data_IF_439200733017
#
_entry.id   IF_439200733017
#
_cell.length_a   1.000
_cell.length_b   1.000
_cell.length_c   1.000
_cell.angle_alpha   90.00
_cell.angle_beta   90.00
_cell.angle_gamma   90.00
#
_symmetry.space_group_name_H-M   'P 1'
#
loop_
_entity.id
_entity.type
_entity.pdbx_description
1 polymer ?
#
# COMPACT_ATOMS: atom_id res chain seq x y z
N UNK A 1 -11.65 -14.93 27.29
CA UNK A 1 -12.94 -15.08 26.21
C UNK A 1 -12.87 -13.54 26.09
N UNK A 2 -11.52 -12.45 25.05
CA UNK A 2 -11.46 -11.27 24.94
C UNK A 2 -12.47 -11.02 23.81
N UNK A 3 -13.15 -10.55 24.34
CA UNK A 3 -14.14 -9.52 23.38
C UNK A 3 -13.27 -8.48 22.97
N UNK A 4 -12.71 -8.84 21.75
CA UNK A 4 -12.02 -7.41 20.49
C UNK A 4 -12.11 -7.61 19.31
N UNK A 5 -13.38 -7.13 19.29
CA UNK A 5 -13.99 -6.62 18.08
C UNK A 5 -15.12 -5.49 18.47
N UNK A 6 -14.44 -4.18 17.75
CA UNK A 6 -15.04 -2.83 17.49
C UNK A 6 -16.03 -2.77 16.66
N UNK A 7 -17.04 -1.63 16.80
CA UNK A 7 -17.46 -1.56 15.58
C UNK A 7 -16.67 -0.33 14.96
N UNK A 8 -15.67 -0.12 15.24
CA UNK A 8 -14.99 0.76 14.23
C UNK A 8 -13.87 -0.13 13.35
N UNK A 9 -13.26 -1.50 13.62
CA UNK A 9 -13.53 -2.05 12.26
C UNK A 9 -14.29 -2.55 11.21
N UNK A 10 -15.47 -2.19 11.43
CA UNK A 10 -16.86 -2.46 10.33
C UNK A 10 -16.79 -0.91 9.81
N UNK A 11 -16.23 0.03 10.45
CA UNK A 11 -16.53 1.30 9.56
C UNK A 11 -15.13 2.01 9.32
N UNK A 12 -13.92 1.37 9.47
CA UNK A 12 -12.74 2.08 9.37
C UNK A 12 -11.37 0.98 8.59
N UNK A 13 -11.95 -0.25 8.69
CA UNK A 13 -10.91 -1.44 8.33
C UNK A 13 -11.06 -1.12 6.95
N UNK A 14 -9.69 -0.94 5.77
CA UNK A 14 -10.00 -0.62 4.32
C UNK A 14 -10.07 0.49 3.81
N UNK A 15 -9.57 0.69 2.57
CA UNK A 15 -9.44 1.94 1.42
C UNK A 15 -10.46 2.20 1.24
N UNK A 16 -12.27 1.72 1.70
CA UNK A 16 -13.45 1.88 1.16
C UNK A 16 -14.23 2.76 1.97
N UNK A 17 -13.92 4.03 2.04
CA UNK A 17 -14.34 4.72 3.79
C UNK A 17 -15.88 5.33 2.88
N UNK A 18 -16.83 5.09 3.80
CA UNK A 18 -17.99 5.32 3.34
C UNK A 18 -18.63 3.64 2.47
N UNK A 19 -17.95 3.21 2.01
CA UNK A 19 -18.67 1.72 1.31
C UNK A 19 -18.05 0.59 1.60
N UNK A 20 -18.06 0.73 3.23
CA UNK A 20 -17.06 -0.67 3.86
C UNK A 20 -18.37 -1.89 3.64
N UNK A 21 -19.61 -1.69 3.59
CA UNK A 21 -20.22 -3.00 3.51
C UNK A 21 -20.44 -3.52 2.02
N UNK A 22 -20.32 -2.15 1.04
CA UNK A 22 -20.16 -2.69 -0.74
C UNK A 22 -18.91 -4.04 -0.37
N UNK A 23 -17.98 -2.48 0.12
CA UNK A 23 -16.93 -4.28 -0.26
C UNK A 23 -17.47 -5.63 0.11
N UNK A 24 -17.48 -5.64 1.67
CA UNK A 24 -17.72 -6.76 2.19
C UNK A 24 -18.41 -7.57 1.07
N UNK A 25 -19.50 -7.47 0.59
CA UNK A 25 -20.22 -7.79 -0.15
C UNK A 25 -19.39 -8.24 -1.41
N UNK A 26 -18.77 -8.06 -1.87
CA UNK A 26 -17.56 -7.87 -3.17
C UNK A 26 -16.90 -9.10 -2.93
N UNK A 27 -16.17 -8.92 -1.38
CA UNK A 27 -15.47 -10.08 -0.93
C UNK A 27 -16.66 -11.47 -0.73
N UNK A 28 -17.38 -11.76 -0.20
CA UNK A 28 -18.43 -12.58 -0.24
C UNK A 28 -18.92 -12.97 -1.57
N UNK A 29 -18.97 -12.21 -2.73
CA UNK A 29 -19.34 -12.58 -4.13
C UNK A 29 -17.93 -12.57 -5.01
N UNK A 30 -16.85 -12.52 -4.19
CA UNK A 30 -15.74 -13.19 -4.83
C UNK A 30 -15.50 -12.48 -6.03
N UNK A 31 -15.56 -11.20 -5.98
CA UNK A 31 -15.73 -10.00 -7.17
C UNK A 31 -14.31 -8.68 -7.14
N UNK A 32 -13.64 -8.38 -7.55
CA UNK A 32 -13.09 -7.01 -7.76
C UNK A 32 -13.36 -5.61 -7.32
N UNK A 33 -13.16 -5.45 -6.28
CA UNK A 33 -13.87 -4.30 -5.99
C UNK A 33 -13.34 -2.59 -6.79
N UNK A 34 -11.55 -3.31 -6.37
CA UNK A 34 -10.91 -2.03 -6.74
C UNK A 34 -9.62 -2.68 -7.52
N UNK A 35 -9.29 -2.19 -8.96
CA UNK A 35 -7.99 -2.39 -9.47
C UNK A 35 -6.85 -1.51 -9.07
N UNK A 36 -5.49 -1.72 -8.87
CA UNK A 36 -4.43 -1.69 -8.83
C UNK A 36 -3.69 -1.43 -9.96
N UNK A 37 -3.14 -0.38 -10.42
CA UNK A 37 -2.37 0.00 -11.34
C UNK A 37 -1.85 1.01 -11.46
N UNK A 38 -0.17 0.19 -11.68
CA UNK A 38 1.11 0.35 -12.03
C UNK A 38 1.31 1.32 -13.11
N UNK A 39 1.12 2.77 -13.27
CA UNK A 39 1.02 3.60 -14.62
C UNK A 39 2.23 3.05 -14.98
N UNK A 40 3.20 3.62 -14.10
CA UNK A 40 5.03 4.01 -15.05
C UNK A 40 5.74 3.55 -13.48
N UNK A 41 7.04 3.19 -13.90
CA UNK A 41 8.19 3.01 -12.87
C UNK A 41 9.03 4.62 -12.67
N UNK A 42 8.64 5.39 -13.05
CA UNK A 42 9.24 7.10 -12.93
C UNK A 42 8.39 7.76 -11.34
N UNK A 43 9.93 7.76 -10.43
CA UNK A 43 9.21 8.70 -8.97
C UNK A 43 10.74 9.30 -8.44
N UNK A 44 10.44 10.08 -7.96
CA UNK A 44 11.51 11.23 -7.84
C UNK A 44 11.62 11.03 -6.52
N UNK A 45 11.26 10.50 -5.63
CA UNK A 45 11.20 10.06 -4.08
C UNK A 45 12.27 9.34 -3.37
N UNK A 46 12.66 8.47 -4.47
CA UNK A 46 13.79 7.95 -4.05
C UNK A 46 13.69 6.76 -3.24
N UNK A 47 12.81 6.19 -2.43
CA UNK A 47 12.62 5.13 -1.12
C UNK A 47 13.61 3.86 -1.40
N UNK A 48 14.74 3.98 -0.37
CA UNK A 48 15.81 2.86 -0.70
C UNK A 48 15.30 1.11 -1.14
N UNK A 49 13.97 1.34 0.27
CA UNK A 49 13.22 -0.14 0.38
C UNK A 49 12.71 -0.67 -1.21
N UNK A 50 11.72 0.40 -2.18
CA UNK A 50 11.17 0.54 -3.03
C UNK A 50 10.66 -0.91 -3.76
N UNK A 51 9.04 -1.69 -3.54
CA UNK A 51 9.24 -2.63 -3.97
C UNK A 51 8.91 -2.65 -5.55
N UNK A 52 9.02 -1.45 -5.95
CA UNK A 52 8.86 -1.07 -7.63
C UNK A 52 9.85 -1.38 -8.48
N UNK A 53 11.35 -0.95 -7.55
CA UNK A 53 12.10 -0.72 -8.07
C UNK A 53 12.41 0.99 -8.69
N UNK A 54 11.62 2.23 -8.21
CA UNK A 54 11.52 2.72 -9.31
C UNK A 54 12.62 3.76 -9.57
N UNK A 55 12.76 4.56 -10.64
CA UNK A 55 14.01 5.86 -10.60
C UNK A 55 13.44 7.22 -10.99
N UNK A 56 13.64 8.36 -10.64
CA UNK A 56 13.85 9.04 -11.57
C UNK A 56 13.16 9.40 -13.11
N UNK A 57 13.92 8.36 -13.93
CA UNK A 57 14.04 8.56 -15.11
C UNK A 57 12.63 6.44 -15.37
N UNK A 58 12.03 7.12 -16.27
CA UNK A 58 10.91 6.08 -16.85
C UNK A 58 11.65 4.66 -17.53
N UNK A 59 11.36 3.57 -17.34
CA UNK A 59 12.24 2.77 -18.03
C UNK A 59 11.50 1.25 -18.36
N UNK A 60 10.54 1.50 -18.17
CA UNK A 60 8.44 0.67 -18.18
C UNK A 60 8.09 1.24 -17.69
N UNK A 61 6.40 1.27 -18.66
CA UNK A 61 5.50 1.88 -18.32
C UNK A 61 4.50 1.28 -18.85
N UNK A 62 3.07 0.87 -18.61
CA UNK A 62 1.54 0.99 -19.22
C UNK A 62 1.71 2.13 -20.60
N UNK A 63 1.28 1.83 -21.39
CA UNK A 63 1.16 2.78 -22.83
C UNK A 63 -0.50 3.12 -22.25
N UNK A 64 -0.78 4.49 -23.00
CA UNK A 64 -2.17 5.16 -22.32
C UNK A 64 -2.92 4.36 -23.22
N UNK A 65 -3.04 3.52 -24.04
CA UNK A 65 -3.82 2.80 -25.20
C UNK A 65 -4.26 1.45 -23.78
N UNK A 66 -3.28 0.79 -23.05
CA UNK A 66 -3.28 -0.14 -22.02
C UNK A 66 -3.86 0.25 -20.92
N UNK A 67 -3.74 1.04 -20.86
CA UNK A 67 -4.64 2.35 -19.52
C UNK A 67 -5.83 1.94 -19.37
N UNK A 68 -6.11 2.60 -20.69
CA UNK A 68 -7.30 3.02 -20.83
C UNK A 68 -8.18 1.68 -21.30
N UNK A 69 -7.72 0.27 -21.71
CA UNK A 69 -8.15 -0.79 -22.31
C UNK A 69 -8.26 -1.42 -20.91
N UNK A 70 -7.80 -1.20 -19.89
CA UNK A 70 -7.98 -1.59 -18.34
C UNK A 70 -8.78 -0.94 -17.42
N UNK A 71 -9.44 0.38 -17.94
CA UNK A 71 -10.43 0.57 -17.82
C UNK A 71 -11.84 0.98 -18.28
N UNK A 72 -11.49 0.03 -19.59
CA UNK A 72 -12.95 -0.11 -19.88
C UNK A 72 -13.54 -1.67 -19.51
N UNK A 73 -12.00 -2.50 -19.24
CA UNK A 73 -12.38 -3.93 -18.55
C UNK A 73 -12.77 -3.67 -17.53
N UNK A 74 -12.61 -2.57 -16.46
CA UNK A 74 -13.05 -2.47 -14.97
C UNK A 74 -14.15 -2.15 -14.97
N UNK A 75 -14.57 -1.10 -15.48
CA UNK A 75 -16.04 -1.20 -15.78
C UNK A 75 -16.73 -2.21 -16.35
N UNK A 76 -16.13 -2.58 -17.34
CA UNK A 76 -17.09 -4.23 -17.85
C UNK A 76 -17.47 -5.00 -16.46
N UNK A 77 -16.29 -5.12 -15.84
CA UNK A 77 -16.44 -6.04 -14.81
C UNK A 77 -16.88 -5.92 -13.24
N UNK A 78 -17.65 -4.33 -13.67
CA UNK A 78 -18.39 -3.46 -12.27
C UNK A 78 -17.67 -3.61 -11.58
N UNK A 79 -16.23 -3.09 -11.39
CA UNK A 79 -15.28 -2.67 -10.56
C UNK A 79 -15.59 -1.39 -9.92
N UNK A 80 -15.39 -1.18 -8.67
CA UNK A 80 -15.40 0.57 -7.97
C UNK A 80 -14.72 1.38 -8.23
N UNK A 81 -13.30 1.05 -7.74
CA UNK A 81 -12.60 1.94 -7.70
C UNK A 81 -11.22 1.50 -8.46
N UNK A 82 -9.96 2.62 -8.93
CA UNK A 82 -8.99 2.49 -9.53
C UNK A 82 -8.01 3.28 -8.40
N UNK A 83 -6.66 2.11 -7.71
CA UNK A 83 -6.06 2.79 -7.20
C UNK A 83 -4.87 3.07 -8.07
N UNK A 84 -4.61 4.32 -8.20
CA UNK A 84 -3.24 4.88 -9.05
C UNK A 84 -2.22 4.75 -8.48
N UNK A 85 -0.95 4.18 -8.89
CA UNK A 85 0.54 3.61 -7.90
C UNK A 85 1.25 3.53 -9.49
N UNK A 86 2.54 3.03 -8.75
CA UNK A 86 3.21 2.88 -10.38
C UNK A 86 4.63 3.14 -9.12
N UNK A 87 5.74 3.91 -9.67
CA UNK A 87 6.70 4.90 -8.88
C UNK A 87 5.87 6.01 -8.39
N UNK A 88 5.53 7.25 -9.12
CA UNK A 88 4.21 8.00 -8.60
C UNK A 88 3.49 8.29 -10.22
N UNK A 89 2.28 8.31 -10.14
CA UNK A 89 1.44 8.33 -11.11
C UNK A 89 1.18 9.77 -11.48
N UNK A 90 1.13 10.64 -11.00
CA UNK A 90 1.02 12.17 -11.02
C UNK A 90 2.18 12.42 -11.72
N UNK A 91 4.20 11.71 -12.06
CA UNK A 91 4.56 12.22 -13.07
C UNK A 91 4.11 11.86 -14.55
N UNK A 92 3.76 10.79 -14.91
CA UNK A 92 3.29 10.80 -15.92
C UNK A 92 2.61 11.44 -16.72
N UNK A 93 2.88 11.86 -17.78
CA UNK A 93 2.04 13.18 -18.79
C UNK A 93 0.67 13.67 -19.19
N UNK A 94 -0.09 12.53 -19.48
CA UNK A 94 -1.04 12.24 -19.44
C UNK A 94 -1.96 11.39 -18.43
N UNK A 95 -1.61 11.60 -16.97
CA UNK A 95 -1.92 11.27 -15.61
C UNK A 95 -3.87 11.61 -15.78
N UNK A 96 -3.86 12.90 -16.23
CA UNK A 96 -5.42 13.63 -15.99
C UNK A 96 -5.95 13.11 -16.59
N UNK A 97 -5.60 13.05 -17.77
CA UNK A 97 -6.45 12.68 -18.97
C UNK A 97 -7.11 11.21 -18.85
N UNK A 98 -6.30 10.34 -18.01
CA UNK A 98 -6.43 8.91 -17.82
C UNK A 98 -7.41 9.01 -16.28
N UNK A 99 -7.41 9.43 -15.73
CA UNK A 99 -8.36 9.82 -14.19
C UNK A 99 -9.49 10.54 -15.00
N UNK A 100 -9.99 11.31 -15.82
CA UNK A 100 -10.71 11.44 -16.11
C UNK A 100 -11.57 10.56 -17.09
N UNK A 101 -10.66 10.22 -18.29
CA UNK A 101 -11.38 9.07 -18.22
C UNK A 101 -12.11 7.88 -17.46
N UNK A 102 -11.78 7.10 -16.37
CA UNK A 102 -11.64 6.79 -15.55
C UNK A 102 -13.14 6.80 -14.81
N UNK A 103 -13.33 8.48 -14.58
CA UNK A 103 -14.33 8.81 -13.93
C UNK A 103 -15.73 9.40 -14.94
N UNK A 104 -15.33 9.18 -16.33
CA UNK A 104 -16.17 9.24 -17.45
C UNK A 104 -16.88 7.94 -17.47
N UNK A 105 -16.05 6.60 -17.06
CA UNK A 105 -16.64 5.25 -16.80
C UNK A 105 -16.99 5.11 -15.41
N UNK A 106 -17.42 5.82 -14.49
CA UNK A 106 -18.51 5.99 -13.35
C UNK A 106 -17.28 5.20 -12.28
N UNK A 107 -16.23 5.27 -12.62
CA UNK A 107 -14.78 4.76 -11.82
C UNK A 107 -14.16 5.89 -10.55
N UNK A 108 -14.28 5.05 -9.38
CA UNK A 108 -13.31 6.30 -8.68
C UNK A 108 -11.98 6.22 -8.34
N UNK A 109 -11.50 7.67 -8.42
CA UNK A 109 -9.58 7.09 -8.56
C UNK A 109 -9.69 7.54 -7.13
N UNK A 110 -8.59 6.42 -6.55
CA UNK A 110 -7.58 6.81 -5.75
C UNK A 110 -6.51 7.14 -6.03
N UNK A 111 -5.46 8.09 -5.53
CA UNK A 111 -4.12 8.54 -6.05
C UNK A 111 -3.12 7.93 -4.74
N UNK A 112 -2.41 7.20 -5.69
CA UNK A 112 -0.84 7.35 -3.97
C UNK A 112 0.18 8.06 -4.52
N UNK A 113 0.56 8.81 -4.15
CA UNK A 113 1.52 9.25 -5.06
C UNK A 113 2.68 9.57 -3.70
N UNK A 114 4.22 9.90 -3.98
CA UNK A 114 4.73 10.75 -3.89
C UNK A 114 4.50 11.91 -2.49
N UNK A 115 3.62 12.46 -3.46
CA UNK A 115 3.73 14.16 -2.48
C UNK A 115 4.04 15.19 -3.17
N UNK A 116 4.95 14.74 -3.94
CA UNK A 116 6.20 15.97 -4.72
C UNK A 116 5.26 16.67 -5.34
N UNK A 117 4.69 15.74 -6.68
CA UNK A 117 4.00 16.43 -7.95
C UNK A 117 2.90 17.70 -7.49
N UNK A 118 2.62 17.27 -5.97
CA UNK A 118 1.17 18.22 -5.27
C UNK A 118 1.40 19.91 -4.96
N UNK A 119 2.74 19.76 -4.84
CA UNK A 119 3.45 21.00 -4.30
C UNK A 119 2.79 22.10 -5.35
N UNK A 120 2.80 21.84 -7.10
CA UNK A 120 2.37 22.74 -7.61
C UNK A 120 0.76 22.84 -7.59
N UNK A 121 0.19 24.22 -7.49
CA UNK A 121 -1.07 24.27 -7.60
C UNK A 121 -1.88 23.66 -8.46
N UNK A 122 -1.30 23.87 -9.37
CA UNK A 122 -2.12 23.17 -10.74
C UNK A 122 -2.39 21.81 -10.45
N UNK A 123 -1.21 21.12 -10.19
CA UNK A 123 -1.60 19.81 -10.38
C UNK A 123 -2.60 19.04 -9.36
N UNK A 124 -2.42 20.35 -7.78
CA UNK A 124 -2.98 19.98 -7.00
C UNK A 124 -4.54 20.28 -7.15
N UNK A 125 -4.66 21.05 -7.98
CA UNK A 125 -6.64 21.45 -8.12
C UNK A 125 -6.51 20.57 -9.18
N UNK A 126 -6.01 19.79 -10.00
CA UNK A 126 -6.51 18.84 -10.69
C UNK A 126 -6.44 17.63 -10.25
N UNK A 127 -5.91 16.86 -9.56
CA UNK A 127 -5.92 15.77 -8.34
C UNK A 127 -7.24 16.02 -7.64
N UNK A 128 -7.22 16.98 -7.26
CA UNK A 128 -8.78 17.44 -6.03
C UNK A 128 -9.84 17.15 -7.15
N UNK A 129 -9.95 17.79 -8.42
CA UNK A 129 -11.05 16.94 -9.25
C UNK A 129 -11.22 16.04 -9.13
N UNK A 130 -9.99 15.02 -10.22
CA UNK A 130 -10.43 13.75 -10.30
C UNK A 130 -10.37 12.41 -9.48
N UNK A 131 -10.13 13.10 -8.30
CA UNK A 131 -10.49 12.26 -6.88
C UNK A 131 -11.71 12.51 -6.07
N UNK A 132 -12.64 13.23 -6.46
CA UNK A 132 -13.99 13.59 -6.12
C UNK A 132 -14.84 11.85 -5.57
N UNK A 133 -14.59 11.60 -4.25
CA UNK A 133 -15.30 11.02 -3.72
C UNK A 133 -14.02 9.38 -3.58
N UNK A 134 -13.13 9.84 -3.71
CA UNK A 134 -12.05 9.17 -3.72
C UNK A 134 -10.73 9.35 -2.77
N UNK A 135 -9.75 8.66 -2.36
CA UNK A 135 -8.79 9.36 -1.42
C UNK A 135 -7.44 9.26 -2.02
N UNK A 136 -6.71 10.47 -1.20
CA UNK A 136 -5.05 11.00 -1.81
C UNK A 136 -4.10 10.46 -0.69
N UNK A 137 -2.99 9.51 -0.98
CA UNK A 137 -2.08 9.43 -0.23
C UNK A 137 -0.95 9.85 -0.72
N UNK A 138 -0.07 10.11 0.33
CA UNK A 138 0.88 11.05 0.13
C UNK A 138 1.74 10.21 1.23
N UNK A 139 3.24 9.80 0.87
CA UNK A 139 4.51 8.61 1.33
C UNK A 139 5.61 9.78 2.09
N UNK A 140 5.22 9.56 3.23
CA UNK A 140 6.57 10.47 4.11
C UNK A 140 6.58 9.76 5.57
N UNK A 141 7.73 8.64 5.17
CA UNK A 141 7.86 7.83 6.20
C UNK A 141 8.45 8.56 7.63
N UNK A 142 9.19 10.09 7.49
CA UNK A 142 9.62 10.41 8.61
C UNK A 142 9.55 11.87 8.55
N UNK A 143 8.97 12.86 9.06
CA UNK A 143 9.00 14.10 9.37
C UNK A 143 10.72 14.42 9.72
N UNK A 144 11.30 14.17 10.37
CA UNK A 144 12.68 14.30 10.68
C UNK A 144 13.95 14.22 9.49
N UNK A 145 14.45 15.33 9.29
CA UNK A 145 15.04 15.39 8.22
C UNK A 145 16.21 14.31 8.12
N UNK A 146 17.25 13.76 8.74
CA UNK A 146 18.34 13.12 9.28
C UNK A 146 17.55 11.71 8.74
N UNK A 147 16.59 11.39 9.46
CA UNK A 147 15.46 9.70 9.19
C UNK A 147 14.77 9.73 7.70
N UNK A 148 14.64 10.48 7.50
CA UNK A 148 13.83 10.64 6.13
C UNK A 148 15.11 10.38 5.04
N UNK A 149 16.32 11.01 5.13
CA UNK A 149 17.04 11.13 3.99
C UNK A 149 18.10 9.50 4.24
N UNK A 150 17.76 9.32 5.54
CA UNK A 150 18.70 7.51 5.49
C UNK A 150 17.60 6.79 4.56
N UNK A 151 16.87 7.36 4.30
CA UNK A 151 15.58 6.46 4.02
C UNK A 151 15.16 6.34 1.96
N UNK A 152 15.93 7.50 1.83
CA UNK A 152 15.46 8.05 0.49
C UNK A 152 17.01 8.23 -0.16
N UNK A 153 16.95 7.59 -1.40
CA UNK A 153 17.98 7.93 -2.27
C UNK A 153 18.31 9.45 -2.70
N UNK A 154 19.77 9.76 -2.56
CA UNK A 154 20.15 11.51 -2.93
C UNK A 154 19.74 11.74 -1.67
N UNK A 155 19.30 11.44 -0.06
CA UNK A 155 19.20 11.95 1.10
C UNK A 155 18.42 13.45 0.67
N UNK A 156 17.39 13.85 -0.10
CA UNK A 156 16.54 15.33 -0.08
C UNK A 156 15.56 15.06 1.00
N UNK A 157 16.16 15.72 2.12
CA UNK A 157 15.08 16.10 3.49
C UNK A 157 13.79 17.59 2.85
N UNK A 158 14.62 18.15 1.70
CA UNK A 158 13.50 19.10 1.52
C UNK A 158 12.39 18.83 0.85
N UNK A 159 12.28 17.35 0.26
CA UNK A 159 10.86 16.54 -0.35
C UNK A 159 9.81 16.03 1.33
N UNK A 160 10.35 16.56 2.42
CA UNK A 160 9.41 16.45 3.32
C UNK A 160 8.55 17.90 3.11
N UNK A 161 9.04 18.95 3.00
CA UNK A 161 8.67 20.52 3.09
C UNK A 161 7.57 20.22 1.96
N UNK A 162 8.18 20.12 0.47
CA UNK A 162 7.34 19.86 -0.96
C UNK A 162 6.02 19.17 -0.09
N UNK A 163 6.18 18.21 -0.01
CA UNK A 163 5.04 17.41 0.36
C UNK A 163 3.77 17.47 1.30
N UNK A 164 4.63 18.53 2.46
CA UNK A 164 3.44 18.69 3.34
C UNK A 164 2.93 20.22 2.66
N UNK A 165 3.42 21.07 1.74
CA UNK A 165 2.94 22.08 1.00
C UNK A 165 2.18 21.32 0.31
N UNK A 166 2.35 20.40 -0.24
CA UNK A 166 1.45 19.96 -1.05
C UNK A 166 -0.25 19.10 -0.81
N UNK A 167 0.00 18.65 0.59
CA UNK A 167 -0.96 18.63 1.47
C UNK A 167 -1.68 19.52 1.85
N UNK A 168 -1.18 20.61 2.07
CA UNK A 168 -1.97 21.89 2.58
C UNK A 168 -2.57 22.35 0.91
N UNK A 169 -2.02 22.69 -0.01
CA UNK A 169 -2.83 22.61 -1.41
C UNK A 169 -4.22 22.32 -1.56
N UNK A 170 -4.00 20.56 -1.40
CA UNK A 170 -5.43 19.97 -1.61
C UNK A 170 -6.22 20.37 -0.29
N UNK A 171 -5.53 20.29 1.09
CA UNK A 171 -6.84 21.32 2.46
C UNK A 171 -7.34 22.17 1.35
N UNK A 172 -6.80 23.16 0.90
CA UNK A 172 -7.04 24.89 0.92
C UNK A 172 -8.06 24.47 -0.07
N UNK A 173 -8.04 23.50 -1.54
CA UNK A 173 -9.00 23.23 -2.22
C UNK A 173 -10.35 22.35 -1.71
N UNK A 174 -10.56 22.41 -0.49
CA UNK A 174 -11.42 21.72 0.09
C UNK A 174 -11.41 20.36 -0.07
N UNK A 175 -10.40 19.23 -0.07
CA UNK A 175 -10.03 17.94 0.21
C UNK A 175 -10.40 17.75 1.47
N UNK A 176 -11.23 16.69 2.03
CA UNK A 176 -11.65 16.32 3.30
C UNK A 176 -10.07 15.78 4.00
N UNK A 177 -9.76 15.80 4.98
CA UNK A 177 -8.46 15.62 5.55
C UNK A 177 -8.40 13.94 5.99
N UNK A 178 -9.89 13.36 6.25
CA UNK A 178 -10.36 12.49 6.66
C UNK A 178 -10.18 11.09 4.98
N UNK A 179 -10.51 11.88 3.84
CA UNK A 179 -10.12 11.34 2.38
C UNK A 179 -8.31 11.69 2.04
N UNK A 180 -7.43 12.28 2.69
CA UNK A 180 -6.33 11.76 2.54
C UNK A 180 -5.42 11.41 3.73
N UNK A 181 -4.12 10.66 3.22
CA UNK A 181 -3.78 9.42 3.77
C UNK A 181 -2.56 9.89 3.97
N UNK A 182 -1.60 9.78 5.34
CA UNK A 182 0.28 10.38 4.84
C UNK A 182 0.33 8.09 4.89
N UNK A 183 0.99 7.48 4.07
CA UNK A 183 1.73 6.54 4.12
C UNK A 183 2.83 6.39 4.69
N UNK A 184 3.20 5.26 5.33
CA UNK A 184 4.46 5.34 5.98
C UNK A 184 5.38 3.55 5.77
N UNK A 185 6.23 3.15 4.85
CA UNK A 185 6.41 2.26 5.18
C UNK A 185 7.72 2.05 6.83
N UNK A 186 7.37 1.01 7.48
CA UNK A 186 7.67 1.18 8.86
C UNK A 186 8.82 -0.11 8.48
N UNK A 187 10.23 0.71 9.28
CA UNK A 187 11.61 0.16 9.16
C UNK A 187 12.24 0.28 10.22
N UNK A 188 13.15 -0.68 10.97
CA UNK A 188 13.88 -0.59 11.56
C UNK A 188 15.22 0.34 11.78
N UNK A 189 15.45 1.00 10.23
CA UNK A 189 16.58 1.99 10.09
C UNK A 189 15.56 3.23 10.57
N UNK A 190 14.69 3.49 10.36
CA UNK A 190 13.71 4.65 11.20
C UNK A 190 13.31 4.60 12.71
N UNK A 191 13.15 3.38 13.25
CA UNK A 191 12.99 3.04 14.65
C UNK A 191 11.34 3.83 15.17
N UNK A 192 10.94 3.23 16.14
CA UNK A 192 9.70 3.61 16.59
C UNK A 192 8.98 4.74 16.73
N UNK A 193 9.84 5.43 17.89
CA UNK A 193 10.01 6.77 18.39
C UNK A 193 9.44 7.41 17.22
N UNK A 194 10.27 7.38 16.15
CA UNK A 194 10.17 8.10 15.10
C UNK A 194 9.24 8.48 14.47
N UNK A 195 8.64 7.12 14.01
CA UNK A 195 7.66 6.24 13.11
C UNK A 195 6.43 7.23 14.28
N UNK A 196 5.97 7.07 15.83
CA UNK A 196 5.26 7.34 16.35
C UNK A 196 5.00 8.66 16.07
N UNK A 197 6.16 9.60 16.09
CA UNK A 197 5.78 11.05 15.96
C UNK A 197 5.66 11.85 14.67
N UNK A 198 5.54 10.79 13.92
CA UNK A 198 4.86 11.14 12.36
C UNK A 198 3.75 11.32 12.08
N UNK A 199 3.31 9.56 12.70
CA UNK A 199 1.69 9.21 12.57
C UNK A 199 1.50 10.85 13.33
N UNK A 200 1.69 10.89 14.73
CA UNK A 200 0.77 12.22 15.53
C UNK A 200 1.28 13.33 14.73
N UNK A 201 2.15 13.61 13.95
CA UNK A 201 2.65 15.24 13.87
C UNK A 201 1.09 15.17 12.34
N UNK A 202 1.29 14.19 11.72
CA UNK A 202 0.19 13.90 10.35
C UNK A 202 -1.12 14.51 11.19
N UNK A 203 -1.30 13.44 11.77
CA UNK A 203 -2.83 13.71 12.80
C UNK A 203 -2.97 14.89 13.13
N UNK A 204 -2.25 15.65 14.01
CA UNK A 204 -2.60 16.81 14.88
C UNK A 204 -2.66 17.94 13.91
N UNK A 205 -1.16 17.93 13.18
CA UNK A 205 -1.22 19.08 12.28
C UNK A 205 -2.09 19.37 11.23
N UNK A 206 -2.20 18.29 10.34
CA UNK A 206 -2.88 18.36 9.00
C UNK A 206 -4.32 17.53 9.41
N UNK A 207 -4.48 16.76 10.13
CA UNK A 207 -5.75 15.66 9.97
C UNK A 207 -5.86 14.44 9.38
N UNK A 208 -4.48 14.13 9.27
CA UNK A 208 -4.16 12.88 8.01
C UNK A 208 -4.06 11.54 9.14
N UNK A 209 -4.74 10.68 8.90
CA UNK A 209 -4.73 9.24 9.55
C UNK A 209 -3.17 8.61 8.72
N UNK A 210 -2.94 7.78 9.37
CA UNK A 210 -2.02 7.17 8.57
C UNK A 210 -1.88 5.43 8.41
N UNK A 211 -1.94 5.26 6.96
CA UNK A 211 -1.69 4.25 6.36
C UNK A 211 -0.06 3.71 7.08
N UNK A 212 0.02 2.83 7.38
CA UNK A 212 1.61 2.24 8.00
C UNK A 212 1.18 0.72 7.82
N UNK A 213 2.17 0.60 6.90
CA UNK A 213 2.88 -0.86 5.67
C UNK A 213 3.52 -1.26 6.05
N UNK A 214 4.13 -2.42 6.37
CA UNK A 214 5.26 -2.88 7.15
C UNK A 214 6.37 -3.30 5.78
N UNK A 215 7.66 -2.49 6.03
CA UNK A 215 8.57 -3.11 5.01
C UNK A 215 8.39 -4.85 4.83
N UNK A 216 8.65 -4.91 3.54
CA UNK A 216 8.92 -5.97 3.27
C UNK A 216 10.23 -6.28 2.03
N UNK A 217 10.69 -7.67 2.37
CA UNK A 217 12.44 -7.57 1.40
C UNK A 217 11.79 -7.69 -0.09
N UNK A 218 11.12 -6.90 -0.88
CA UNK A 218 10.42 -6.70 -2.42
C UNK A 218 11.02 -5.85 -2.83
N UNK A 219 11.52 -5.87 -4.34
CA UNK A 219 11.91 -5.03 -5.15
C UNK A 219 13.65 -4.77 -4.48
N UNK A 220 13.88 -3.46 -4.59
CA UNK A 220 14.99 -2.72 -3.87
C UNK A 220 15.24 -3.38 -2.57
N UNK A 221 13.84 -4.02 -1.62
CA UNK A 221 14.15 -3.65 0.21
C UNK A 221 14.75 -5.02 -0.29
N UNK A 222 14.91 -6.38 -1.25
CA UNK A 222 15.34 -7.42 -0.91
C UNK A 222 16.89 -7.54 -0.30
N UNK A 223 17.50 -6.62 -0.74
CA UNK A 223 18.86 -6.12 -0.28
C UNK A 223 19.05 -5.69 1.49
N UNK A 224 17.95 -5.27 1.81
CA UNK A 224 17.60 -4.36 2.82
C UNK A 224 17.70 -5.26 4.23
N UNK A 225 17.59 -6.48 4.31
CA UNK A 225 16.91 -7.58 5.39
C UNK A 225 17.44 -6.21 6.57
N UNK A 226 18.50 -6.06 6.90
CA UNK A 226 18.58 -5.22 8.42
C UNK A 226 17.71 -4.23 9.05
N UNK A 227 16.73 -3.58 7.11
CA UNK A 227 15.36 -2.56 7.99
C UNK A 227 14.03 -3.31 8.41
N UNK A 228 14.62 -4.65 8.48
CA UNK A 228 13.32 -5.36 9.38
C UNK A 228 13.19 -5.39 10.21
N UNK A 229 11.85 -4.44 11.11
CA UNK A 229 11.38 -4.63 12.27
C UNK A 229 11.22 -5.67 13.01
N UNK A 230 11.73 -5.56 14.52
CA UNK A 230 11.00 -6.94 15.84
C UNK A 230 10.04 -7.02 15.46
N UNK A 231 9.38 -7.52 15.74
CA UNK A 231 7.88 -7.69 16.67
C UNK A 231 7.79 -7.69 17.33
N UNK A 232 8.78 -7.43 18.28
CA UNK A 232 8.16 -6.31 20.00
C UNK A 232 7.65 -4.36 19.47
N UNK A 233 8.86 -4.33 18.43
CA UNK A 233 8.38 -3.03 17.83
C UNK A 233 7.31 -3.07 16.95
N UNK A 234 7.29 -3.61 16.02
CA UNK A 234 5.81 -3.59 14.99
C UNK A 234 4.47 -3.32 16.29
N UNK A 235 4.49 -4.73 17.11
CA UNK A 235 3.17 -4.63 18.26
C UNK A 235 3.00 -2.80 18.71
N UNK A 236 4.17 -2.55 19.51
CA UNK A 236 4.13 -0.49 19.82
C UNK A 236 4.11 -0.46 18.77
N UNK A 237 4.58 -0.15 17.21
CA UNK A 237 3.61 1.27 16.35
C UNK A 237 2.81 1.03 16.26
N UNK A 238 1.91 -0.45 15.55
CA UNK A 238 0.86 -0.72 15.61
C UNK A 238 -0.41 -0.06 16.38
N UNK A 239 0.50 -0.92 17.73
CA UNK A 239 -0.44 0.22 19.17
C UNK A 239 -0.87 1.00 19.26
N UNK A 240 0.25 1.87 18.55
CA UNK A 240 0.32 3.58 18.76
C UNK A 240 -0.25 4.04 17.79
N UNK A 241 -0.34 3.66 16.23
CA UNK A 241 -0.77 3.91 15.15
C UNK A 241 -2.56 4.09 15.03
N UNK A 242 -2.80 2.86 15.92
CA UNK A 242 -4.53 2.79 16.38
C UNK A 242 -4.93 3.46 16.99
N UNK A 243 -3.95 3.93 18.03
CA UNK A 243 -4.51 4.67 18.91
C UNK A 243 -4.70 6.34 18.74
N UNK A 244 -3.30 6.57 17.48
CA UNK A 244 -3.40 7.80 16.86
C UNK A 244 -4.62 8.31 16.18
N UNK A 245 -4.79 7.20 15.02
CA UNK A 245 -5.96 7.38 13.72
C UNK A 245 -7.08 6.79 14.46
N UNK A 246 -7.50 6.14 15.72
CA UNK A 246 -8.81 6.50 16.14
C UNK A 246 -9.06 6.03 17.30
N UNK A 247 -8.28 6.27 18.35
CA UNK A 247 -8.75 6.64 19.48
C UNK A 247 -8.15 5.32 20.93
N UNK A 248 -8.82 5.58 21.38
CA UNK A 248 -8.61 4.86 22.91
C UNK A 248 -9.13 3.62 22.80
N UNK A 249 -9.81 3.30 21.87
CA UNK A 249 -10.30 2.13 21.17
C UNK A 249 -9.35 0.84 20.79
N UNK A 250 -9.54 -0.39 21.49
CA UNK A 250 -8.24 -1.09 20.86
C UNK A 250 -8.51 -1.84 19.51
N UNK A 251 -7.95 -1.68 18.35
CA UNK A 251 -8.71 -1.86 17.21
C UNK A 251 -7.83 -2.78 16.51
N UNK A 252 -6.88 -3.31 17.16
CA UNK A 252 -5.47 -3.18 15.82
C UNK A 252 -5.95 -5.29 15.18
N UNK A 253 -5.95 -4.89 14.11
CA UNK A 253 -5.86 -6.25 12.98
C UNK A 253 -4.24 -6.98 13.00
N UNK A 254 -3.96 -6.29 14.47
CA UNK A 254 -2.08 -6.89 14.07
C UNK A 254 -1.33 -5.72 13.48
N UNK A 255 -0.65 -6.43 12.51
CA UNK A 255 0.50 -5.94 11.77
C UNK A 255 -0.03 -5.00 10.46
N UNK A 256 -1.23 -4.96 10.53
CA UNK A 256 -2.07 -4.70 9.27
C UNK A 256 -2.72 -3.70 8.80
N UNK A 257 -2.82 -2.51 7.92
CA UNK A 257 -3.51 -1.55 7.98
C UNK A 257 -4.85 -1.68 7.07
N UNK A 258 -5.11 -2.61 5.78
CA UNK A 258 -5.93 -3.16 5.38
C UNK A 258 -6.42 -4.36 5.76
N UNK A 259 -7.73 -4.26 5.75
CA UNK A 259 -8.50 -5.60 6.04
C UNK A 259 -8.95 -6.91 4.62
N UNK A 260 -9.13 -7.88 5.35
CA UNK A 260 -9.15 -8.65 4.31
C UNK A 260 -9.85 -8.30 3.46
N UNK A 261 -11.02 -7.49 3.18
CA UNK A 261 -11.86 -6.68 2.54
C UNK A 261 -11.29 -6.61 1.27
N UNK A 262 -10.86 -5.90 1.72
CA UNK A 262 -9.69 -5.11 0.79
C UNK A 262 -8.59 -5.90 0.01
N UNK A 263 -7.63 -6.88 0.69
CA UNK A 263 -6.66 -6.96 0.53
C UNK A 263 -7.79 -8.77 -1.15
N UNK A 264 -8.62 -9.10 -0.17
CA UNK A 264 -9.64 -10.05 -0.65
C UNK A 264 -10.53 -9.47 -2.14
N UNK A 265 -10.22 -8.22 -2.52
CA UNK A 265 -11.05 -7.90 -3.43
C UNK A 265 -10.48 -6.61 -4.74
N UNK A 266 -9.76 -6.87 -4.94
CA UNK A 266 -8.27 -5.92 -5.59
C UNK A 266 -6.94 -6.96 -6.24
N UNK A 267 -6.27 -6.61 -7.67
CA UNK A 267 -6.04 -7.19 -8.25
C UNK A 267 -5.23 -5.82 -8.68
N UNK A 268 -3.96 -6.29 -8.80
CA UNK A 268 -2.69 -5.34 -9.49
C UNK A 268 -2.63 -5.67 -10.74
N UNK A 269 -2.26 -5.07 -11.78
CA UNK A 269 -1.32 -4.12 -12.94
C UNK A 269 -0.35 -4.12 -12.89
N UNK A 270 0.88 -4.78 -12.83
CA UNK A 270 2.12 -3.76 -12.80
C UNK A 270 2.62 -2.95 -13.43
N UNK A 271 3.40 -2.17 -13.91
CA UNK A 271 4.23 -1.36 -14.56
C UNK A 271 4.58 -2.03 -16.17
N UNK A 272 5.03 -3.24 -15.87
CA UNK A 272 5.01 -4.35 -16.95
C UNK A 272 4.25 -5.25 -17.37
N UNK A 273 2.84 -4.90 -16.68
CA UNK A 273 1.60 -5.30 -17.65
C UNK A 273 1.05 -6.77 -16.82
N UNK A 274 2.01 -7.40 -15.91
CA UNK A 274 1.84 -8.48 -14.83
C UNK A 274 0.70 -8.43 -14.14
N UNK A 275 -0.24 -9.04 -13.94
CA UNK A 275 -1.67 -8.93 -13.04
C UNK A 275 -0.99 -10.26 -11.74
N UNK A 276 -1.11 -9.47 -10.73
CA UNK A 276 -0.81 -9.82 -9.32
C UNK A 276 -1.96 -9.96 -8.32
N UNK A 277 -1.92 -10.71 -7.13
CA UNK A 277 -2.35 -10.49 -6.01
C UNK A 277 -2.41 -9.60 -4.75
N UNK A 278 -1.57 -8.81 -5.15
CA UNK A 278 -0.69 -7.30 -4.50
C UNK A 278 0.09 -6.42 -5.34
N UNK A 279 0.49 -5.06 -5.13
CA UNK A 279 1.57 -4.77 -5.85
C UNK A 279 2.50 -5.15 -5.16
N UNK A 280 3.04 -5.37 -3.90
CA UNK A 280 3.84 -6.12 -3.72
C UNK A 280 4.65 -7.23 -3.91
N UNK A 281 3.95 -8.17 -4.23
CA UNK A 281 3.83 -9.30 -5.20
C UNK A 281 4.22 -9.18 -6.58
N UNK A 282 5.76 -9.78 -6.84
CA UNK A 282 5.74 -9.37 -8.25
C UNK A 282 5.89 -10.59 -8.97
N UNK A 283 5.16 -11.91 -8.58
CA UNK A 283 5.11 -12.71 -9.53
C UNK A 283 3.59 -12.55 -10.02
N UNK A 284 3.44 -12.43 -11.24
CA UNK A 284 2.55 -12.32 -12.06
C UNK A 284 1.36 -13.83 -12.57
N UNK A 285 0.10 -13.98 -12.66
CA UNK A 285 -0.49 -15.14 -12.82
C UNK A 285 -0.82 -15.03 -14.41
N UNK A 286 -0.68 -14.07 -15.11
CA UNK A 286 -0.50 -13.42 -16.54
C UNK A 286 -0.11 -12.14 -16.96
N UNK A 287 0.12 -11.86 -17.82
CA UNK A 287 0.35 -10.99 -18.27
C UNK A 287 -0.54 -10.14 -19.37
N UNK A 288 -1.01 -9.09 -19.17
CA UNK A 288 -2.30 -8.13 -20.23
C UNK A 288 -1.73 -7.56 -21.38
N UNK A 289 0.04 -8.10 -21.77
CA UNK A 289 -0.39 -8.00 -23.41
C UNK A 289 -0.24 -8.74 -24.37
N UNK A 290 0.09 -10.01 -23.44
CA UNK A 290 -0.56 -11.75 -24.11
C UNK A 290 -1.82 -11.78 -24.05
N UNK A 291 -2.49 -11.40 -22.55
CA UNK A 291 -4.10 -12.26 -22.74
C UNK A 291 -4.80 -10.85 -22.06
N UNK A 292 -6.32 -10.51 -22.67
CA UNK A 292 -6.83 -9.37 -22.16
C UNK A 292 -6.95 -9.73 -20.79
N UNK A 293 -7.60 -8.33 -19.83
CA UNK A 293 -7.51 -8.32 -19.05
C UNK A 293 -8.53 -9.08 -18.12
N UNK A 294 -9.61 -8.84 -18.71
CA UNK A 294 -11.01 -9.77 -18.92
C UNK A 294 -11.01 -11.29 -18.42
N UNK A 295 -10.37 -11.70 -19.31
CA UNK A 295 -10.17 -13.26 -19.60
C UNK A 295 -9.08 -13.85 -18.29
N UNK A 296 -7.54 -12.91 -18.01
CA UNK A 296 -7.11 -13.19 -17.20
C UNK A 296 -7.70 -13.43 -15.40
N UNK A 297 -8.64 -12.29 -15.03
CA UNK A 297 -9.54 -12.51 -14.44
C UNK A 297 -10.66 -13.68 -14.32
N UNK A 298 -11.09 -13.72 -15.69
CA UNK A 298 -11.80 -15.24 -15.57
C UNK A 298 -10.86 -16.08 -14.97
N UNK A 299 -9.94 -16.51 -15.63
CA UNK A 299 -9.35 -18.06 -15.15
C UNK A 299 -8.92 -17.61 -13.95
N UNK A 300 -8.54 -16.36 -13.33
CA UNK A 300 -7.33 -16.64 -11.96
C UNK A 300 -7.77 -15.77 -10.92
N UNK A 301 -9.07 -15.27 -11.16
CA UNK A 301 -9.39 -14.63 -9.99
C UNK A 301 -9.81 -14.94 -8.67
N UNK A 302 -10.08 -16.53 -8.55
CA UNK A 302 -9.69 -17.14 -7.50
C UNK A 302 -8.46 -17.06 -6.32
N UNK A 303 -7.35 -16.92 -6.97
CA UNK A 303 -5.81 -16.89 -6.83
C UNK A 303 -5.63 -15.54 -6.82
N UNK A 304 -6.46 -14.70 -7.29
CA UNK A 304 -5.90 -13.58 -7.26
C UNK A 304 -6.63 -12.54 -5.79
N UNK A 305 -7.39 -13.19 -6.02
CA UNK A 305 -8.78 -12.89 -4.42
C UNK A 305 -8.44 -13.73 -3.44
N UNK A 306 -7.64 -14.29 -3.18
CA UNK A 306 -7.34 -15.79 -2.02
C UNK A 306 -8.57 -16.27 -1.71
N UNK A 307 -9.46 -16.70 -3.03
CA UNK A 307 -10.52 -17.27 -2.33
C UNK A 307 -10.96 -18.43 -1.42
N UNK A 308 -9.73 -19.40 -1.48
CA UNK A 308 -10.35 -20.45 -0.13
C UNK A 308 -9.55 -19.74 1.41
N UNK A 309 -9.32 -18.64 1.48
CA UNK A 309 -9.28 -17.86 2.56
C UNK A 309 -10.17 -17.12 3.34
N UNK A 310 -11.34 -16.92 2.16
CA UNK A 310 -12.79 -16.24 2.65
C UNK A 310 -13.39 -17.13 3.51
N UNK A 311 -13.46 -18.46 3.74
CA UNK A 311 -13.65 -19.25 4.71
C UNK A 311 -12.95 -19.51 6.08
N UNK A 312 -12.83 -18.38 6.71
CA UNK A 312 -12.43 -18.55 7.90
C UNK A 312 -11.35 -20.18 8.36
N UNK A 313 -12.58 -21.41 7.87
CA UNK A 313 -12.07 -22.40 8.43
C UNK A 313 -10.51 -22.90 7.81
N UNK A 314 -10.36 -22.41 6.60
CA UNK A 314 -9.53 -22.29 5.69
C UNK A 314 -7.94 -21.37 5.87
N UNK A 315 -8.09 -20.54 6.79
CA UNK A 315 -7.16 -19.94 7.14
C UNK A 315 -5.98 -20.88 7.85
N UNK A 316 -4.79 -20.84 7.58
CA UNK A 316 -3.96 -21.48 8.22
C UNK A 316 -3.84 -21.24 9.90
N UNK A 317 -3.76 -22.46 10.77
CA UNK A 317 -3.47 -22.21 12.48
C UNK A 317 -2.45 -21.21 12.44
N UNK A 318 -2.57 -20.37 13.85
CA UNK A 318 -3.75 -20.41 14.31
C UNK A 318 -4.68 -19.33 14.10
N UNK A 319 -4.79 -18.73 12.95
CA UNK A 319 -5.66 -18.13 12.29
C UNK A 319 -7.42 -18.43 12.12
N UNK A 320 -7.51 -19.65 12.13
CA UNK A 320 -8.57 -20.56 11.55
C UNK A 320 -9.51 -20.07 12.97
N UNK A 321 -8.84 -19.77 14.41
CA UNK A 321 -9.34 -19.47 15.85
C UNK A 321 -9.22 -18.15 16.31
N UNK A 322 -8.42 -17.66 15.66
CA UNK A 322 -8.32 -15.86 16.01
C UNK A 322 -9.22 -14.65 16.01
N UNK A 323 -9.33 -14.09 17.47
CA UNK A 323 -10.17 -13.43 17.31
C UNK A 323 -10.23 -12.47 16.49
N UNK A 324 -9.19 -12.00 15.71
CA UNK A 324 -8.97 -10.90 14.27
C UNK A 324 -9.61 -11.32 13.23
N UNK A 325 -9.74 -12.65 13.14
CA UNK A 325 -10.46 -13.03 11.69
C UNK A 325 -11.37 -12.96 11.08
N UNK A 326 -12.39 -12.28 11.86
CA UNK A 326 -13.29 -11.35 10.95
C UNK A 326 -13.07 -10.77 9.82
N UNK A 327 -11.85 -9.60 9.86
CA UNK A 327 -11.37 -8.70 9.52
C UNK A 327 -9.74 -8.91 8.84
N UNK A 328 -9.10 -10.04 9.41
CA UNK A 328 -7.52 -10.36 9.37
C UNK A 328 -7.82 -11.59 8.60
N UNK A 329 -6.58 -11.67 8.09
CA UNK A 329 -6.15 -12.51 7.58
C UNK A 329 -4.52 -12.53 7.74
N UNK A 330 -3.94 -11.40 7.93
CA UNK A 330 -2.17 -11.32 7.84
C UNK A 330 -1.86 -10.93 6.17
N UNK A 331 -0.88 -10.37 6.53
CA UNK A 331 -0.52 -9.89 5.26
C UNK A 331 0.36 -10.75 4.34
N UNK A 332 -0.80 -11.14 2.76
CA UNK A 332 -0.86 -11.72 2.07
C UNK A 332 1.05 -11.77 1.57
N UNK A 333 1.46 -10.42 1.05
CA UNK A 333 2.70 -9.94 0.66
C UNK A 333 4.23 -10.79 1.77
N UNK A 334 3.93 -10.64 2.97
CA UNK A 334 4.39 -10.92 4.00
C UNK A 334 4.87 -12.26 3.76
N UNK A 335 3.86 -13.07 3.59
CA UNK A 335 3.42 -14.45 3.80
C UNK A 335 4.29 -15.42 2.68
N UNK A 336 4.28 -14.87 1.45
CA UNK A 336 4.76 -14.96 0.22
C UNK A 336 6.45 -14.45 -0.07
N UNK A 337 6.38 -13.30 0.27
CA UNK A 337 8.29 -13.22 0.45
C UNK A 337 8.87 -14.27 1.85
N UNK A 338 8.62 -14.68 2.45
CA UNK A 338 8.75 -15.29 3.51
C UNK A 338 8.97 -16.74 3.48
N UNK A 339 7.86 -17.16 3.17
CA UNK A 339 7.61 -18.62 2.87
C UNK A 339 7.29 -19.19 1.39
N UNK A 340 6.94 -18.33 0.74
CA UNK A 340 6.72 -18.64 -0.88
C UNK A 340 5.29 -18.86 -1.29
N UNK A 341 4.28 -18.78 -0.48
CA UNK A 341 2.90 -19.26 -0.45
C UNK A 341 2.61 -17.87 0.22
N UNK A 342 1.69 -17.26 -0.70
CA UNK A 342 0.79 -15.72 -0.48
C UNK A 342 -0.47 -15.94 0.63
N UNK A 343 -0.94 -17.65 0.56
CA UNK A 343 -2.13 -18.12 1.85
C UNK A 343 -1.60 -18.72 3.08
N UNK A 344 -0.12 -18.51 3.17
CA UNK A 344 0.13 -19.02 3.94
C UNK A 344 0.38 -18.09 5.35
N UNK A 345 0.54 -18.34 6.61
CA UNK A 345 0.89 -17.39 7.65
C UNK A 345 1.88 -15.85 7.41
N UNK A 346 1.06 -15.11 8.10
CA UNK A 346 2.31 -14.03 8.16
C UNK A 346 2.87 -14.05 8.89
N UNK A 347 4.43 -13.41 8.58
CA UNK A 347 5.36 -13.90 9.83
C UNK A 347 5.63 -12.43 11.15
N UNK A 348 4.80 -11.47 10.22
CA UNK A 348 5.12 -10.64 10.81
C UNK A 348 3.84 -10.03 11.98
N UNK A 349 3.31 -11.47 11.83
CA UNK A 349 1.83 -11.14 13.02
C UNK A 349 2.40 -11.65 14.41
N UNK A 350 2.42 -10.38 15.24
CA UNK A 350 3.24 -10.80 16.99
C UNK A 350 1.69 -11.32 17.85
N UNK A 351 0.89 -11.58 17.22
CA UNK A 351 0.20 -12.53 17.93
C UNK A 351 0.72 -14.35 17.71
N UNK A 352 1.29 -14.66 17.28
CA UNK A 352 1.87 -15.51 16.48
C UNK A 352 3.21 -15.71 17.09
N UNK A 353 3.60 -15.56 18.53
CA UNK A 353 4.81 -16.04 19.13
C UNK A 353 4.98 -17.27 19.67
N UNK A 354 4.45 -18.05 18.93
CA UNK A 354 5.43 -19.71 19.28
C UNK A 354 6.82 -19.96 18.61
N UNK A 355 7.04 -21.22 18.83
CA UNK A 355 8.06 -22.19 18.22
C UNK A 355 7.55 -22.26 16.59
N UNK A 356 6.36 -22.41 16.41
CA UNK A 356 6.52 -22.74 14.88
C UNK A 356 7.07 -21.32 13.99
N UNK A 357 6.81 -20.39 14.35
CA UNK A 357 7.27 -18.97 12.84
C UNK A 357 9.09 -19.38 13.37
N UNK A 358 9.69 -19.79 12.59
CA UNK A 358 11.09 -19.63 12.28
C UNK A 358 11.85 -18.06 12.70
N UNK A 359 12.70 -17.66 13.18
CA UNK A 359 13.36 -16.69 13.51
C UNK A 359 13.65 -16.31 12.06
N UNK A 360 12.43 -15.55 11.28
CA UNK A 360 12.75 -14.87 10.10
C UNK A 360 13.62 -13.91 10.26
N UNK A 361 13.43 -13.51 11.40
CA UNK A 361 14.13 -12.17 11.85
C UNK A 361 15.50 -12.22 12.08
N UNK A 362 16.41 -13.46 12.40
CA UNK A 362 17.62 -13.92 12.64
C UNK A 362 18.59 -14.51 11.76
N UNK A 363 18.31 -12.81 10.67
CA UNK A 363 19.63 -13.15 9.49
C UNK A 363 21.02 -13.09 9.94
N UNK A 364 21.50 -14.22 9.74
CA UNK A 364 22.96 -14.38 10.20
C UNK A 364 23.75 -13.15 8.64
N UNK A 365 24.39 -12.24 9.25
CA UNK A 365 24.74 -11.01 8.84
C UNK A 365 25.61 -10.57 7.72
N UNK A 366 26.09 -11.98 7.09
CA UNK A 366 27.10 -12.19 5.76
C UNK A 366 26.18 -11.95 4.70
N UNK A 367 25.47 -10.87 3.96
CA UNK A 367 24.91 -10.31 2.89
C UNK A 367 26.40 -9.47 2.35
N UNK A 368 26.68 -9.97 1.02
CA UNK A 368 27.71 -8.51 1.16
C UNK A 368 27.22 -7.14 0.61
N UNK A 369 27.35 -6.38 1.43
CA UNK A 369 27.20 -4.65 1.19
C UNK A 369 28.11 -4.03 0.24
N UNK A 370 27.01 -3.69 -0.91
CA UNK A 370 27.69 -3.12 -2.48
C UNK A 370 28.31 -1.74 -1.74
N UNK A 371 29.22 -1.35 -2.25
CA UNK A 371 30.19 0.08 -2.27
C UNK A 371 29.30 0.90 -2.44
N UNK A 372 28.97 2.24 -2.43
CA UNK A 372 28.87 3.36 -2.61
C UNK A 372 29.22 3.79 -4.59
N UNK A 373 30.10 2.85 -5.01
CA UNK A 373 30.74 2.59 -6.42
C UNK A 373 29.26 1.75 -7.08
N UNK A 374 29.40 0.72 -6.55
CA UNK A 374 27.77 -0.08 -7.08
C UNK A 374 26.49 0.29 -7.28
N UNK A 375 26.25 1.34 -6.20
CA UNK A 375 25.18 1.92 -5.93
C UNK A 375 24.61 3.02 -6.72
N UNK A 376 25.85 3.68 -7.62
CA UNK A 376 25.84 5.02 -8.39
C UNK A 376 25.46 6.12 -7.61
N UNK A 377 26.21 5.87 -6.44
CA UNK A 377 25.79 6.79 -5.21
C UNK A 377 27.39 7.66 -5.14
N UNK A 378 27.89 8.12 -5.83
CA UNK A 378 29.23 9.41 -5.67
C UNK A 378 28.69 10.38 -6.17
N UNK A 379 28.87 11.94 -5.61
CA UNK A 379 28.59 12.79 -5.87
C UNK A 379 28.18 13.76 -6.56
#
# INVERSE_FOLDING_TARGET
MAACINDHLKRYGGLAAGREEEQKRYFEERRLYALQIETTDACQQGCIYCYAGSTPREHHGLTSHEIRGLLDDAAALEIRAIDWLGGDPLVRPDWYELMQYARSLGLVNNVWTSGLPLKSKEIAARVHEVTEGGFVSVHVDSITPEVYARLHRGGNAHFIDAIVEGVDNLLALGKPADMMINCITYTAEQGPEDAIETMRWWFEEKGLRTCLTMFNPAGMGAEWRAFEPGLDEVQRVYTERDRIDFGGDNISIAAMDTDKFYCGTMATVTFTGDVTPCSVIRDGVANIRETPFREIIARHLDKLVHAELHDVRNLPAPCDTCGNNPHCWGCRASAYHYSGDADGLDPKCWLIRTEQTPNYFSGNSNSHKPSNEEIGLNP
#
